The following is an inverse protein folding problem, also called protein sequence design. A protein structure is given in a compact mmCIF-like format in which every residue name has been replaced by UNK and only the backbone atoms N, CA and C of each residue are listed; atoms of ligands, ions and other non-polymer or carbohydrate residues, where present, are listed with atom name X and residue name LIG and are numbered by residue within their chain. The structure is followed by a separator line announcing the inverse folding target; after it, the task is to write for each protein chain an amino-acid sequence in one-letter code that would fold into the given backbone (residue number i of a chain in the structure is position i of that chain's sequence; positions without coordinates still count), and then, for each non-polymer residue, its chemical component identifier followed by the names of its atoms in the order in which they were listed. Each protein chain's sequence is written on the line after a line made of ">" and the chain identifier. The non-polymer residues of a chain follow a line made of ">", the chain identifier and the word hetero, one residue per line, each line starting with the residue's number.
data_IF_843368785170
#
_entry.id   IF_843368785170
#
_cell.length_a   1.000
_cell.length_b   1.000
_cell.length_c   1.000
_cell.angle_alpha   90.00
_cell.angle_beta   90.00
_cell.angle_gamma   90.00
#
_symmetry.space_group_name_H-M   'P 1'
#
loop_
_entity.id
_entity.type
_entity.pdbx_description
1 polymer ?
#
# COMPACT_ATOMS: atom_id res chain seq x y z
N UNK A 1 16.12 -2.23 9.79
CA UNK A 1 16.50 -0.98 9.23
C UNK A 1 14.68 -0.61 8.91
N UNK A 2 14.33 1.05 9.49
CA UNK A 2 13.27 1.22 9.34
C UNK A 2 13.30 1.57 7.71
N UNK A 3 12.31 1.66 6.98
CA UNK A 3 12.68 2.18 5.72
C UNK A 3 11.19 3.27 5.52
N UNK A 4 11.34 4.10 4.84
CA UNK A 4 10.33 5.46 4.91
C UNK A 4 9.74 5.52 3.51
N UNK A 5 8.77 5.76 3.05
CA UNK A 5 7.57 5.79 2.15
C UNK A 5 7.09 7.19 1.75
N UNK A 6 7.54 7.92 0.66
CA UNK A 6 6.64 9.43 0.60
C UNK A 6 5.53 8.86 -0.07
N UNK A 7 5.16 7.89 -1.32
CA UNK A 7 4.05 7.85 -2.18
C UNK A 7 3.33 6.33 -1.72
N UNK A 8 2.08 6.96 -2.10
CA UNK A 8 1.01 5.19 -1.85
C UNK A 8 2.11 4.36 -2.79
N UNK A 9 1.90 4.28 -3.91
CA UNK A 9 2.46 3.39 -4.85
C UNK A 9 4.00 2.91 -4.53
N UNK A 10 4.93 3.56 -3.68
CA UNK A 10 5.88 3.10 -3.64
C UNK A 10 6.28 2.03 -2.21
N UNK A 11 4.84 2.08 -1.25
CA UNK A 11 4.44 0.98 -0.37
C UNK A 11 4.12 0.23 -1.05
N UNK A 12 2.92 -0.20 -2.23
CA UNK A 12 2.26 -0.95 -2.80
C UNK A 12 3.59 -2.26 -3.48
N UNK A 13 4.55 -1.16 -4.29
CA UNK A 13 4.93 -1.67 -5.07
C UNK A 13 6.22 -2.83 -3.95
N UNK A 14 6.98 -1.77 -3.36
CA UNK A 14 7.33 -3.08 -2.02
C UNK A 14 6.73 -3.90 -1.71
N UNK A 15 5.61 -3.78 -1.28
CA UNK A 15 4.98 -5.16 -1.19
C UNK A 15 4.72 -6.08 -1.84
N UNK A 16 4.19 -5.90 -3.07
CA UNK A 16 4.22 -6.29 -4.00
C UNK A 16 5.27 -7.45 -4.49
N UNK A 17 6.46 -7.01 -4.37
CA UNK A 17 7.55 -7.10 -4.40
C UNK A 17 8.26 -8.36 -2.85
N UNK A 18 8.04 -7.40 -2.08
CA UNK A 18 8.00 -8.70 -0.81
C UNK A 18 7.02 -10.11 -1.00
N UNK A 19 5.57 -10.14 -0.98
CA UNK A 19 5.14 -11.23 -1.48
C UNK A 19 5.64 -12.25 -2.81
N UNK A 20 5.83 -11.22 -3.93
CA UNK A 20 6.58 -12.43 -4.79
C UNK A 20 7.99 -13.01 -4.51
N UNK A 21 8.59 -12.59 -3.59
CA UNK A 21 9.86 -13.23 -3.19
C UNK A 21 9.71 -14.18 -1.91
N UNK A 22 8.51 -14.00 -1.62
CA UNK A 22 7.78 -14.82 -0.50
C UNK A 22 6.77 -15.97 -1.07
N UNK A 23 6.79 -15.95 -2.94
CA UNK A 23 6.16 -17.23 -3.48
C UNK A 23 4.34 -17.00 -3.49
N UNK A 24 4.06 -15.93 -3.87
CA UNK A 24 2.76 -15.29 -4.15
C UNK A 24 3.09 -14.91 -5.46
N UNK A 25 2.15 -15.31 -6.41
CA UNK A 25 2.37 -15.05 -7.73
C UNK A 25 1.40 -13.91 -8.11
N UNK A 26 0.71 -13.97 -7.54
CA UNK A 26 -0.93 -12.79 -7.85
C UNK A 26 -1.64 -11.88 -6.99
N UNK A 27 -1.93 -10.94 -7.15
CA UNK A 27 -2.82 -10.42 -5.72
C UNK A 27 -4.25 -10.99 -5.94
N UNK A 28 -4.81 -10.66 -4.81
CA UNK A 28 -5.93 -11.60 -4.40
C UNK A 28 -6.84 -10.90 -4.77
N UNK A 29 -6.61 -9.53 -4.56
CA UNK A 29 -7.88 -8.07 -4.98
C UNK A 29 -6.97 -6.66 -4.73
N UNK A 30 -7.36 -5.94 -5.63
CA UNK A 30 -6.39 -4.61 -5.91
C UNK A 30 -6.55 -3.98 -4.49
N UNK A 31 -5.23 -3.48 -4.25
CA UNK A 31 -4.99 -3.23 -2.36
C UNK A 31 -5.39 -1.93 -2.36
N UNK A 32 -5.64 -1.47 -1.04
CA UNK A 32 -5.82 -0.27 -0.84
C UNK A 32 -5.27 0.23 -0.13
N UNK A 33 -4.10 1.08 -0.39
CA UNK A 33 -2.90 2.12 0.16
C UNK A 33 -3.31 3.63 0.38
N UNK A 34 -3.99 4.08 1.80
CA UNK A 34 -4.45 4.91 1.77
C UNK A 34 -3.81 5.93 3.08
N UNK A 35 -3.35 6.96 2.59
CA UNK A 35 -2.60 7.99 3.50
C UNK A 35 -3.87 8.90 4.12
N UNK A 36 -3.41 9.13 5.43
CA UNK A 36 -4.71 10.35 6.25
C UNK A 36 -6.10 10.25 5.65
N UNK A 37 -6.54 11.07 5.38
CA UNK A 37 -7.93 11.51 4.72
C UNK A 37 -8.17 10.47 3.46
N UNK A 38 -7.69 9.82 2.64
CA UNK A 38 -7.77 9.04 1.68
C UNK A 38 -8.54 7.78 2.56
N UNK A 39 -7.92 6.99 3.81
CA UNK A 39 -8.36 6.05 4.51
C UNK A 39 -9.65 5.77 5.23
N UNK A 40 -10.36 6.99 4.53
CA UNK A 40 -11.95 7.28 4.92
C UNK A 40 -13.02 6.62 3.71
N UNK A 41 -12.15 6.62 2.63
CA UNK A 41 -13.00 5.89 1.10
C UNK A 41 -12.92 4.67 1.62
N UNK A 42 -13.60 3.58 1.66
CA UNK A 42 -13.52 2.07 1.76
C UNK A 42 -13.18 1.79 0.78
N UNK A 43 -13.05 2.03 -0.64
CA UNK A 43 -12.44 1.46 -1.77
C UNK A 43 -11.13 2.11 -2.47
N UNK A 44 -10.42 3.00 -1.73
CA UNK A 44 -9.36 3.38 -2.21
C UNK A 44 -8.22 2.59 -2.68
N UNK A 45 -8.47 2.68 -4.24
CA UNK A 45 -7.72 2.23 -4.84
C UNK A 45 -6.70 2.68 -5.85
N UNK A 46 -6.89 4.21 -5.73
CA UNK A 46 -5.95 5.30 -6.35
C UNK A 46 -4.15 5.01 -6.40
N UNK A 47 -4.01 4.76 -4.60
CA UNK A 47 -2.84 4.51 -4.18
C UNK A 47 -1.76 5.43 -5.31
N UNK A 48 -1.92 6.69 -4.95
CA UNK A 48 -1.05 8.03 -5.96
C UNK A 48 -0.29 8.51 -5.41
N UNK A 49 -0.86 9.05 -3.74
CA UNK A 49 -0.97 10.10 -3.41
C UNK A 49 0.16 10.04 -2.78
N UNK A 50 0.46 11.42 -1.97
CA UNK A 50 1.96 11.30 -0.90
C UNK A 50 1.68 11.13 0.21
N UNK A 51 2.21 10.34 1.45
CA UNK A 51 2.47 9.69 2.42
C UNK A 51 3.35 11.41 3.04
N UNK A 52 2.16 11.82 3.93
CA UNK A 52 2.73 13.18 4.79
C UNK A 52 3.31 12.43 5.83
N UNK A 53 4.08 13.48 6.64
CA UNK A 53 4.81 13.28 8.42
C UNK A 53 3.26 13.36 9.18
N UNK A 54 3.72 12.24 9.68
CA UNK A 54 2.56 12.33 11.04
C UNK A 54 0.76 11.86 10.50
N UNK A 55 0.75 11.55 9.35
CA UNK A 55 -0.77 10.71 8.94
C UNK A 55 -0.63 9.51 9.00
N UNK A 56 -1.35 8.57 9.46
CA UNK A 56 -1.61 7.34 9.06
C UNK A 56 -2.00 6.85 8.03
N UNK A 57 -1.76 5.91 7.93
CA UNK A 57 -1.69 4.79 6.41
C UNK A 57 -2.34 3.67 6.67
N UNK A 58 -3.58 3.58 6.22
CA UNK A 58 -4.03 2.27 6.34
C UNK A 58 -3.61 1.70 4.71
N UNK A 59 -3.58 -0.34 5.08
CA UNK A 59 -3.04 -1.09 4.06
C UNK A 59 -4.23 -2.08 4.34
N UNK A 60 -4.82 -2.11 3.04
CA UNK A 60 -5.36 -3.32 3.23
C UNK A 60 -5.10 -4.17 1.43
N UNK A 61 -4.46 -5.48 1.87
CA UNK A 61 -3.65 -6.09 0.30
C UNK A 61 -3.36 -7.63 1.29
N UNK A 62 -3.88 -7.92 -0.20
CA UNK A 62 -3.41 -9.58 -0.06
C UNK A 62 -2.94 -10.64 -1.49
N UNK A 63 -2.58 -11.48 -1.22
CA UNK A 63 -1.81 -12.12 -2.62
C UNK A 63 -2.08 -13.20 -2.13
N UNK A 64 -1.82 -14.52 -3.26
CA UNK A 64 -1.97 -15.46 -3.57
C UNK A 64 -0.81 -15.96 -4.75
#
# INVERSE_FOLDING_TARGET
>A
MRQQFTKEKDLGAFMDYNFKTGGCETSAYIPVIAGGKNALAIHYVQNNDVLKDGEIVLVDAGEV
#
